data_IF_171621364059
#
_entry.id   IF_171621364059
#
_cell.length_a   1.000
_cell.length_b   1.000
_cell.length_c   1.000
_cell.angle_alpha   90.00
_cell.angle_beta   90.00
_cell.angle_gamma   90.00
#
_symmetry.space_group_name_H-M   'P 1'
#
loop_
_entity.id
_entity.type
_entity.pdbx_description
1 polymer ?
#
# COMPACT_ATOMS: atom_id res chain seq x y z
N UNK A 1 9.10 27.98 20.22
CA UNK A 1 9.06 27.01 18.67
C UNK A 1 9.65 25.60 19.19
N UNK A 2 8.58 24.91 19.07
CA UNK A 2 8.18 23.28 18.99
C UNK A 2 8.35 22.77 17.57
N UNK A 3 9.90 22.72 17.09
CA UNK A 3 10.54 22.04 16.15
C UNK A 3 9.31 21.01 15.41
N UNK A 4 8.81 20.62 14.27
CA UNK A 4 8.19 19.73 13.71
C UNK A 4 8.65 18.79 13.66
N UNK A 5 9.51 18.07 14.23
CA UNK A 5 10.44 16.77 14.44
C UNK A 5 9.83 15.92 14.76
N UNK A 6 8.99 16.01 15.30
CA UNK A 6 7.70 14.77 16.18
C UNK A 6 6.78 14.02 15.47
N UNK A 7 6.57 14.29 13.66
CA UNK A 7 6.14 13.08 13.00
C UNK A 7 6.45 11.76 12.93
N UNK A 8 6.54 11.17 13.86
CA UNK A 8 6.48 9.60 13.86
C UNK A 8 6.81 9.20 12.89
N UNK A 9 8.53 8.98 12.40
CA UNK A 9 8.79 8.63 11.62
C UNK A 9 8.62 6.93 11.19
N UNK A 10 7.92 6.30 12.13
CA UNK A 10 6.88 5.01 11.98
C UNK A 10 6.09 5.11 11.23
N UNK A 11 6.10 4.95 10.04
CA UNK A 11 4.48 4.02 9.36
C UNK A 11 4.60 3.14 8.60
N UNK A 12 3.77 2.45 10.14
CA UNK A 12 3.43 0.81 9.60
C UNK A 12 1.87 0.91 8.93
N UNK A 13 1.95 0.40 7.41
CA UNK A 13 0.84 0.67 6.74
C UNK A 13 0.32 -0.69 6.76
N UNK A 14 -1.33 -0.68 7.15
CA UNK A 14 -2.06 -1.89 6.87
C UNK A 14 -2.67 -2.33 5.65
N UNK A 15 -2.50 -3.52 5.57
CA UNK A 15 -3.29 -4.60 3.98
C UNK A 15 -4.14 -5.36 4.09
N UNK A 16 -5.00 -5.31 3.75
CA UNK A 16 -5.94 -6.59 4.05
C UNK A 16 -5.70 -7.46 3.11
N UNK A 17 -4.96 -7.70 1.34
CA UNK A 17 -4.42 -7.99 0.46
C UNK A 17 -3.40 -9.31 1.35
N UNK A 18 -3.79 -10.54 1.68
CA UNK A 18 -2.84 -11.38 1.88
C UNK A 18 -1.43 -11.74 0.99
N UNK A 19 -2.20 -11.67 -0.98
CA UNK A 19 -1.30 -11.96 -1.54
C UNK A 19 -0.03 -10.49 -1.70
N UNK A 20 -0.14 -9.60 -1.45
CA UNK A 20 0.79 -8.34 -1.56
C UNK A 20 1.49 -8.64 -0.53
N UNK A 21 1.72 -9.51 1.05
CA UNK A 21 2.25 -9.90 1.55
C UNK A 21 3.14 -10.84 0.99
N UNK A 22 2.31 -11.48 0.21
CA UNK A 22 3.71 -12.27 -0.43
C UNK A 22 4.21 -12.20 -1.62
N UNK A 23 3.66 -10.81 -2.20
CA UNK A 23 4.94 -10.16 -3.39
C UNK A 23 5.71 -9.64 -2.89
N UNK A 24 5.33 -9.39 -1.73
CA UNK A 24 7.14 -8.45 -0.96
C UNK A 24 7.93 -9.45 -0.75
N UNK A 25 7.95 -10.56 -0.04
CA UNK A 25 8.14 -11.43 0.50
C UNK A 25 8.97 -11.90 -0.78
N UNK A 26 8.56 -12.46 -2.27
CA UNK A 26 9.40 -13.36 -2.83
C UNK A 26 8.62 -12.45 -4.30
N UNK A 27 9.20 -11.14 -4.59
CA UNK A 27 8.86 -9.87 -5.81
C UNK A 27 8.98 -10.89 -7.25
N UNK A 28 10.12 -11.69 -7.09
CA UNK A 28 10.48 -12.09 -7.97
C UNK A 28 9.85 -13.09 -8.42
N UNK A 29 8.55 -14.04 -8.35
CA UNK A 29 7.58 -14.75 -8.29
C UNK A 29 6.48 -13.85 -8.89
N UNK A 30 6.11 -12.38 -8.96
CA UNK A 30 5.37 -11.87 -9.54
C UNK A 30 6.01 -10.71 -10.51
N UNK A 31 6.42 -11.33 -11.59
CA UNK A 31 6.94 -10.42 -12.51
C UNK A 31 6.22 -9.47 -13.12
N UNK A 32 4.53 -9.31 -13.14
CA UNK A 32 3.45 -8.63 -13.58
C UNK A 32 3.43 -7.05 -12.56
N UNK A 33 4.18 -7.18 -11.59
CA UNK A 33 3.54 -6.65 -10.42
C UNK A 33 5.61 -5.44 -10.56
N UNK A 34 6.63 -6.01 -11.00
CA UNK A 34 7.61 -5.28 -10.86
C UNK A 34 8.17 -4.06 -10.28
N UNK A 35 7.23 -3.28 -11.29
CA UNK A 35 7.55 -1.69 -10.91
C UNK A 35 6.84 -0.97 -9.85
N UNK A 36 5.73 -1.74 -9.22
CA UNK A 36 4.93 -1.60 -8.04
C UNK A 36 6.01 -1.93 -7.11
N UNK A 37 6.72 -2.96 -7.09
CA UNK A 37 6.97 -3.60 -6.46
C UNK A 37 8.70 -3.04 -6.51
N UNK A 38 9.27 -2.80 -7.03
CA UNK A 38 10.56 -1.83 -7.24
C UNK A 38 10.68 -0.69 -6.40
N UNK A 39 9.19 0.14 -6.43
CA UNK A 39 8.56 1.07 -5.55
C UNK A 39 8.42 0.95 -4.27
N UNK A 40 7.92 -0.32 -3.83
CA UNK A 40 7.98 -0.43 -2.25
C UNK A 40 9.22 -0.57 -1.85
N UNK A 41 9.98 -1.39 -2.78
CA UNK A 41 11.19 -1.61 -1.83
C UNK A 41 12.35 -0.02 -1.96
N UNK A 42 11.87 0.96 -2.59
CA UNK A 42 12.86 2.00 -2.78
C UNK A 42 12.17 2.88 -1.33
N UNK A 43 10.63 2.64 -1.16
CA UNK A 43 10.12 3.22 0.17
C UNK A 43 11.26 2.53 1.39
N UNK A 44 10.90 1.17 1.47
CA UNK A 44 11.77 0.81 2.47
C UNK A 44 13.27 0.96 2.46
N UNK A 45 13.80 1.15 1.50
CA UNK A 45 15.08 1.82 2.05
C UNK A 45 15.28 2.96 2.47
N UNK A 46 14.55 4.29 1.90
CA UNK A 46 14.23 5.65 2.08
C UNK A 46 14.02 6.01 3.62
N UNK A 47 13.23 5.03 4.18
CA UNK A 47 12.40 5.31 5.03
C UNK A 47 12.54 4.11 6.30
N UNK A 48 13.53 4.60 7.09
CA UNK A 48 14.00 3.13 8.58
C UNK A 48 12.79 2.61 9.13
N UNK A 49 11.61 2.82 9.13
CA UNK A 49 10.61 2.72 9.95
C UNK A 49 9.59 2.31 9.28
N UNK A 50 9.61 1.91 8.10
CA UNK A 50 8.41 0.91 6.79
C UNK A 50 8.69 0.34 7.40
N UNK A 51 6.85 -0.18 7.77
CA UNK A 51 6.40 -1.46 7.33
C UNK A 51 5.34 -1.34 7.39
N UNK A 52 4.56 -2.69 6.25
CA UNK A 52 3.52 -3.06 5.37
C UNK A 52 3.29 -4.20 6.50
N UNK A 53 2.16 -4.39 6.80
CA UNK A 53 1.27 -5.24 7.60
C UNK A 53 -0.07 -6.25 7.48
N UNK A 54 -0.18 -7.46 7.71
CA UNK A 54 -1.47 -7.72 7.26
C UNK A 54 -2.33 -7.37 8.06
N UNK A 55 -3.70 -6.59 8.03
CA UNK A 55 -4.77 -6.41 9.06
C UNK A 55 -6.20 -7.24 8.69
N UNK A 56 -6.90 -7.59 9.01
CA UNK A 56 -8.07 -7.75 9.20
C UNK A 56 -9.19 -7.09 8.27
N UNK A 57 -9.76 -7.64 7.04
CA UNK A 57 -10.75 -6.49 6.47
C UNK A 57 -11.72 -5.63 7.33
N UNK A 58 -12.17 -6.36 8.26
CA UNK A 58 -13.08 -5.73 9.57
C UNK A 58 -11.92 -4.63 10.00
N UNK A 59 -10.72 -4.39 9.94
CA UNK A 59 -10.03 -2.97 10.37
C UNK A 59 -9.98 -2.80 9.28
N UNK A 60 -9.74 -2.73 8.37
CA UNK A 60 -9.44 -1.80 7.08
C UNK A 60 -10.62 -1.38 6.12
N UNK A 61 -11.78 -0.91 6.91
CA UNK A 61 -12.79 -0.55 6.45
C UNK A 61 -13.33 0.75 5.72
N UNK A 62 -11.82 1.81 6.25
CA UNK A 62 -12.52 2.81 5.66
C UNK A 62 -11.01 2.85 3.82
N UNK A 63 -10.28 2.21 4.28
CA UNK A 63 -9.92 1.62 2.95
C UNK A 63 -10.43 1.24 1.91
N UNK A 64 -11.58 -0.05 2.44
CA UNK A 64 -12.40 -1.29 1.44
C UNK A 64 -13.51 -0.01 0.80
N UNK A 65 -13.85 0.80 1.63
CA UNK A 65 -15.06 1.85 0.74
C UNK A 65 -14.09 2.60 -0.09
N UNK A 66 -12.76 3.23 0.13
CA UNK A 66 -12.57 4.35 -0.47
C UNK A 66 -12.45 3.32 -1.93
N UNK A 67 -11.43 2.05 -1.75
CA UNK A 67 -11.71 1.48 -3.00
C UNK A 67 -12.77 0.50 -3.83
N UNK A 68 -13.80 0.96 -3.27
CA UNK A 68 -15.05 0.54 -3.85
C UNK A 68 -15.90 1.53 -4.26
N UNK A 69 -15.76 2.34 -3.61
CA UNK A 69 -16.23 3.98 -3.95
C UNK A 69 -15.69 4.18 -5.24
N UNK A 70 -14.39 4.31 -5.87
CA UNK A 70 -13.31 4.39 -6.55
C UNK A 70 -13.69 3.84 -7.50
N UNK A 71 -13.91 2.61 -7.73
CA UNK A 71 -14.03 1.49 -8.64
C UNK A 71 -15.72 1.50 -9.17
N UNK A 72 -16.82 2.37 -8.25
CA UNK A 72 -18.06 2.96 -8.51
C UNK A 72 -17.97 3.86 -9.42
N UNK A 73 -17.36 4.64 -9.52
CA UNK A 73 -17.22 6.03 -10.26
C UNK A 73 -16.51 5.55 -12.07
N UNK A 74 -15.74 3.94 -12.19
CA UNK A 74 -14.85 3.67 -12.76
C UNK A 74 -16.68 3.28 -13.82
N UNK A 75 -16.99 4.02 -14.71
CA UNK A 75 -18.06 4.49 -15.95
C UNK A 75 -16.86 4.18 -17.00
N UNK A 76 -17.07 3.05 -17.88
CA UNK A 76 -16.05 3.28 -19.12
C UNK A 76 -16.02 5.07 -19.38
N UNK A 77 -14.69 5.20 -19.10
CA UNK A 77 -14.32 6.49 -20.38
C UNK A 77 -13.68 5.40 -21.49
N UNK A 78 -14.92 5.72 -22.44
CA UNK A 78 -14.85 4.75 -24.05
C UNK A 78 -13.69 6.00 -24.23
N UNK A 79 -12.77 6.04 -24.44
CA UNK A 79 -12.02 6.54 -25.09
C UNK A 79 -11.99 6.71 -26.63
N UNK A 80 -12.60 7.59 -27.62
CA UNK A 80 -12.77 7.80 -28.88
C UNK A 80 -11.26 7.92 -29.74
#
# INVERSE_FOLDING_TARGET
>A
MENMLQHSTCQSFGTNCKELIAMIKDPHAWPSFATELERIETLQICFPDFNIIYVPRARNQTSDFLAKTARSFHRELFFI
#
